data_IF_720126764554
#
_entry.id   IF_720126764554
#
_cell.length_a   1.000
_cell.length_b   1.000
_cell.length_c   1.000
_cell.angle_alpha   90.00
_cell.angle_beta   90.00
_cell.angle_gamma   90.00
#
_symmetry.space_group_name_H-M   'P 1'
#
loop_
_entity.id
_entity.type
_entity.pdbx_description
1 polymer ?
#
# COMPACT_ATOMS: atom_id res chain seq x y z
N UNK A 1 7.92 10.81 2.42
CA UNK A 1 7.48 10.05 1.43
C UNK A 1 7.90 8.33 1.05
N UNK A 2 7.25 7.53 1.00
CA UNK A 2 7.89 6.14 0.93
C UNK A 2 7.30 5.89 -0.36
N UNK A 3 7.94 5.04 -1.03
CA UNK A 3 7.27 4.32 -2.46
C UNK A 3 6.92 3.07 -2.13
N UNK A 4 5.99 2.05 -1.66
CA UNK A 4 5.70 1.05 -1.23
C UNK A 4 5.45 0.06 -2.47
N UNK A 5 5.95 -0.90 -2.22
CA UNK A 5 5.67 -2.32 -3.01
C UNK A 5 4.94 -3.23 -2.99
N UNK A 6 3.83 -3.47 -3.51
CA UNK A 6 2.92 -4.99 -3.59
C UNK A 6 3.43 -6.13 -4.05
N UNK A 7 4.67 -6.80 -3.12
CA UNK A 7 5.39 -7.84 -3.85
C UNK A 7 4.16 -8.89 -4.87
N UNK A 8 3.05 -8.79 -4.20
CA UNK A 8 1.79 -9.96 -5.15
C UNK A 8 1.44 -9.97 -6.61
N UNK A 9 0.46 -7.91 -6.20
CA UNK A 9 -0.01 -7.31 -6.92
C UNK A 9 1.54 -7.33 -8.34
N UNK A 10 2.71 -6.86 -7.71
CA UNK A 10 3.50 -6.61 -8.06
C UNK A 10 3.60 -5.00 -8.64
N UNK A 11 2.95 -4.41 -8.21
CA UNK A 11 2.03 -2.76 -7.75
C UNK A 11 3.08 -1.96 -6.78
N UNK A 12 3.34 -0.77 -7.12
CA UNK A 12 3.83 -0.14 -6.41
C UNK A 12 2.77 1.51 -5.96
N UNK A 13 2.78 1.97 -5.12
CA UNK A 13 1.98 3.19 -4.85
C UNK A 13 3.15 4.46 -3.95
N UNK A 14 3.15 5.72 -4.01
CA UNK A 14 3.43 6.97 -2.93
C UNK A 14 2.64 6.61 -1.84
N UNK A 15 3.11 6.65 -1.04
CA UNK A 15 2.69 6.76 0.40
C UNK A 15 3.57 8.25 0.96
N UNK A 16 2.14 8.93 1.66
CA UNK A 16 3.22 10.08 2.57
C UNK A 16 1.95 10.27 3.46
N UNK A 17 2.36 10.51 4.70
CA UNK A 17 1.49 10.87 5.93
C UNK A 17 2.06 12.18 7.12
N UNK A 18 1.22 12.99 7.50
CA UNK A 18 1.94 14.08 8.31
C UNK A 18 2.65 13.59 9.77
N UNK A 19 3.63 13.86 9.98
CA UNK A 19 4.23 13.19 10.86
C UNK A 19 3.30 13.64 12.52
N UNK A 20 2.81 14.99 12.58
CA UNK A 20 2.25 15.39 13.84
C UNK A 20 0.66 14.78 13.76
N UNK A 21 0.07 14.34 12.59
CA UNK A 21 -1.24 13.76 12.74
C UNK A 21 -1.99 11.81 12.39
N UNK A 22 -0.63 11.65 11.80
CA UNK A 22 -0.23 10.27 11.02
C UNK A 22 -0.93 10.66 9.66
N UNK A 23 -1.85 11.60 9.11
CA UNK A 23 -3.24 11.37 8.54
C UNK A 23 -2.32 11.25 7.57
N UNK A 24 -2.97 11.07 6.51
CA UNK A 24 -2.95 10.44 4.48
C UNK A 24 -3.11 11.50 3.88
N UNK A 25 -1.77 11.64 4.05
CA UNK A 25 -2.01 12.89 2.40
C UNK A 25 -1.71 12.60 0.79
N UNK A 26 -0.67 11.60 0.79
CA UNK A 26 -0.77 10.94 -0.20
C UNK A 26 -0.70 9.57 -0.35
N UNK A 27 -1.79 8.61 -1.60
CA UNK A 27 -1.69 7.64 -1.08
C UNK A 27 -2.50 7.10 -2.73
N UNK A 28 -1.58 6.83 -3.88
CA UNK A 28 -1.38 7.03 -4.80
C UNK A 28 -0.87 5.91 -5.51
N UNK A 29 -1.73 4.82 -6.74
CA UNK A 29 -0.52 4.09 -7.35
C UNK A 29 0.05 4.07 -8.29
N UNK A 30 1.15 4.21 -8.74
CA UNK A 30 2.44 4.20 -9.67
C UNK A 30 1.68 3.21 -10.75
N UNK A 31 1.50 4.04 -11.68
CA UNK A 31 0.55 3.67 -13.21
C UNK A 31 2.09 3.57 -13.80
N UNK A 32 1.76 2.59 -14.85
CA UNK A 32 2.66 2.59 -16.10
C UNK A 32 2.56 3.67 -17.16
N UNK A 33 1.86 4.95 -16.86
CA UNK A 33 1.57 6.02 -17.81
C UNK A 33 1.93 7.20 -16.53
N UNK A 34 1.86 6.51 -15.53
CA UNK A 34 2.36 7.61 -14.88
C UNK A 34 3.59 8.54 -15.47
N UNK A 35 3.72 9.88 -15.31
CA UNK A 35 4.36 10.94 -15.70
C UNK A 35 5.08 12.12 -14.62
N UNK A 36 6.28 12.23 -14.46
CA UNK A 36 7.21 13.10 -13.19
C UNK A 36 7.43 14.47 -14.25
N UNK A 37 6.97 15.24 -14.07
CA UNK A 37 7.21 16.58 -14.99
C UNK A 37 8.13 17.50 -13.93
N UNK A 38 9.72 17.96 -14.10
CA UNK A 38 10.25 18.99 -13.96
C UNK A 38 9.64 20.45 -13.71
N UNK A 39 9.67 20.87 -12.38
CA UNK A 39 9.02 21.95 -11.53
C UNK A 39 9.68 23.16 -12.73
N UNK A 40 9.05 24.12 -13.28
CA UNK A 40 9.44 24.86 -14.36
C UNK A 40 10.19 26.44 -13.37
N UNK A 41 10.08 26.00 -12.17
CA UNK A 41 10.76 27.02 -11.03
C UNK A 41 11.74 26.66 -10.01
N UNK A 42 11.75 25.30 -10.49
CA UNK A 42 12.68 24.61 -9.19
C UNK A 42 13.67 22.63 -9.44
N UNK A 43 14.63 23.02 -9.80
CA UNK A 43 15.07 22.20 -10.14
C UNK A 43 15.44 20.83 -9.23
N UNK A 44 15.13 21.02 -7.77
CA UNK A 44 14.51 20.63 -6.84
C UNK A 44 12.90 19.67 -6.85
N UNK A 45 12.00 19.71 -7.51
CA UNK A 45 10.93 19.54 -7.29
C UNK A 45 10.38 18.96 -8.47
N UNK A 46 9.41 18.21 -8.13
CA UNK A 46 8.37 17.26 -9.04
C UNK A 46 7.07 17.31 -9.70
N UNK A 47 6.41 17.27 -10.22
CA UNK A 47 5.01 17.60 -10.75
C UNK A 47 4.18 16.13 -11.02
N UNK A 48 3.16 15.48 -10.68
CA UNK A 48 2.65 14.40 -11.37
C UNK A 48 0.95 14.99 -11.28
N UNK A 49 0.31 13.89 -12.01
CA UNK A 49 -1.34 14.02 -11.74
C UNK A 49 -1.25 12.19 -11.61
N UNK A 50 -2.77 12.27 -10.98
CA UNK A 50 -2.89 10.90 -10.52
C UNK A 50 -4.40 10.71 -9.27
N UNK A 51 -4.99 9.46 -9.30
CA UNK A 51 -5.99 9.63 -8.19
C UNK A 51 -5.63 9.14 -6.99
N UNK A 52 -5.76 9.88 -6.05
CA UNK A 52 -5.14 9.88 -4.56
C UNK A 52 -6.29 9.46 -3.63
N UNK A 53 -6.17 8.63 -2.92
CA UNK A 53 -6.86 7.62 -2.09
C UNK A 53 -6.86 8.01 -0.13
N UNK A 54 -7.26 9.21 -0.24
CA UNK A 54 -7.15 9.55 1.20
C UNK A 54 -8.17 9.62 2.25
N UNK A 55 -8.20 9.68 3.66
CA UNK A 55 -9.04 9.00 4.65
C UNK A 55 -10.35 9.85 4.08
N UNK A 56 -10.10 11.32 3.30
CA UNK A 56 -11.24 11.67 3.28
C UNK A 56 -11.77 11.79 2.11
N UNK A 57 -11.44 11.16 0.80
CA UNK A 57 -12.07 11.21 -0.06
C UNK A 57 -10.95 10.63 -0.97
N UNK A 58 -11.15 9.92 -2.17
CA UNK A 58 -10.95 9.77 -3.81
C UNK A 58 -11.04 10.51 -4.46
N UNK A 59 -9.77 11.35 -4.95
CA UNK A 59 -10.12 12.28 -5.97
C UNK A 59 -8.21 12.37 -6.79
N UNK A 60 -8.96 13.11 -8.28
CA UNK A 60 -7.62 13.20 -9.46
C UNK A 60 -7.26 14.48 -9.06
N UNK A 61 -5.83 14.58 -8.42
CA UNK A 61 -5.22 15.44 -7.82
C UNK A 61 -3.73 15.72 -8.89
N UNK A 62 -3.35 16.93 -9.18
CA UNK A 62 -1.94 17.11 -9.32
C UNK A 62 -1.32 17.40 -8.00
N UNK A 63 -0.08 16.62 -7.59
CA UNK A 63 0.68 16.60 -6.58
C UNK A 63 2.20 17.66 -6.93
N UNK A 64 2.60 17.90 -6.58
CA UNK A 64 4.15 18.39 -6.35
C UNK A 64 4.80 18.04 -5.04
N UNK A 65 6.25 17.32 -5.21
CA UNK A 65 6.88 17.16 -4.58
C UNK A 65 8.19 18.02 -4.15
N UNK A 66 8.66 18.55 -3.27
CA UNK A 66 9.87 19.72 -2.93
C UNK A 66 11.30 19.04 -2.42
N UNK A 67 11.96 18.52 -2.80
CA UNK A 67 13.19 18.02 -2.22
C UNK A 67 14.03 19.18 -1.28
N UNK A 68 14.93 18.93 -0.27
CA UNK A 68 15.96 19.61 0.52
C UNK A 68 17.16 19.73 -0.69
N UNK A 69 17.53 19.14 -1.89
CA UNK A 69 18.61 19.43 -2.60
C UNK A 69 18.35 18.33 -4.04
N UNK A 70 18.58 18.75 -5.00
CA UNK A 70 18.87 18.30 -6.39
C UNK A 70 19.29 16.91 -6.15
N UNK A 71 19.80 16.22 -5.95
CA UNK A 71 20.16 15.19 -5.89
C UNK A 71 19.35 14.21 -5.26
N UNK A 72 18.65 14.56 -4.07
CA UNK A 72 17.57 14.06 -3.70
C UNK A 72 16.67 13.26 -4.83
N UNK A 73 16.06 15.18 -5.53
CA UNK A 73 15.33 15.05 -6.51
C UNK A 73 15.17 14.18 -7.53
N UNK A 74 16.43 14.30 -8.28
CA UNK A 74 17.08 13.38 -9.15
C UNK A 74 17.01 11.81 -8.39
N UNK A 75 17.48 11.24 -7.99
CA UNK A 75 17.16 9.90 -7.17
C UNK A 75 15.91 9.93 -7.03
N UNK A 76 14.92 10.02 -6.37
CA UNK A 76 13.52 10.21 -6.42
C UNK A 76 12.97 9.80 -7.87
N UNK A 77 13.51 10.47 -8.54
CA UNK A 77 12.50 9.82 -10.46
C UNK A 77 13.49 9.00 -10.79
N UNK A 78 14.80 8.84 -10.60
CA UNK A 78 15.35 7.68 -11.22
C UNK A 78 14.36 6.35 -10.32
N UNK A 79 14.30 6.42 -9.01
CA UNK A 79 13.69 5.23 -8.64
C UNK A 79 12.17 5.33 -9.03
N UNK A 80 11.65 6.11 -9.60
CA UNK A 80 10.27 6.45 -9.84
C UNK A 80 9.97 5.70 -11.71
N UNK A 81 11.13 6.00 -12.39
CA UNK A 81 11.38 5.41 -13.50
C UNK A 81 11.28 4.14 -13.52
N UNK A 82 12.36 3.70 -12.63
CA UNK A 82 12.70 2.39 -12.47
C UNK A 82 11.64 1.61 -12.09
N UNK A 83 10.67 1.98 -11.50
CA UNK A 83 9.58 1.31 -11.01
C UNK A 83 8.33 1.42 -12.04
N UNK A 84 8.47 2.39 -12.54
CA UNK A 84 7.31 2.15 -14.27
C UNK A 84 8.12 1.44 -15.10
N UNK A 85 9.43 1.18 -15.48
CA UNK A 85 9.68 0.33 -16.16
C UNK A 85 9.59 -1.58 -15.66
N UNK A 86 8.99 -1.18 -14.38
CA UNK A 86 9.09 -2.78 -13.79
C UNK A 86 7.43 -2.72 -13.67
N UNK A 87 6.72 -1.71 -13.59
CA UNK A 87 5.34 -2.16 -13.85
C UNK A 87 4.96 -2.11 -15.83
N UNK A 88 5.59 -1.87 -16.19
CA UNK A 88 5.37 -2.23 -17.71
C UNK A 88 5.64 -3.25 -17.88
N UNK A 89 6.64 -3.67 -17.56
CA UNK A 89 6.74 -5.50 -17.71
C UNK A 89 5.82 -5.97 -17.13
N UNK A 90 5.49 -6.16 -16.53
CA UNK A 90 4.30 -6.93 -15.53
C UNK A 90 3.44 -6.89 -16.41
N UNK A 91 2.79 -5.90 -16.90
CA UNK A 91 1.56 -5.57 -17.60
C UNK A 91 2.05 -6.29 -19.05
N UNK A 92 2.88 -6.23 -19.76
CA UNK A 92 3.59 -7.02 -20.98
C UNK A 92 3.37 -8.20 -20.81
N UNK A 93 3.58 -9.00 -19.39
CA UNK A 93 3.88 -10.39 -19.15
C UNK A 93 2.15 -10.67 -19.41
N UNK A 94 1.67 -10.35 -18.80
CA UNK A 94 0.05 -10.45 -18.39
C UNK A 94 -1.10 -10.32 -19.97
N UNK A 95 -0.15 -9.49 -20.88
CA UNK A 95 -0.75 -9.27 -21.79
C UNK A 95 -0.24 -10.63 -22.73
N UNK A 96 1.23 -11.12 -22.90
CA UNK A 96 1.56 -12.58 -23.38
C UNK A 96 0.71 -13.72 -23.09
N UNK A 97 0.41 -13.81 -21.86
CA UNK A 97 0.11 -15.34 -21.30
C UNK A 97 -1.46 -15.40 -22.22
N UNK A 98 -2.58 -14.49 -22.55
CA UNK A 98 -3.87 -13.84 -23.46
C UNK A 98 -3.67 -14.76 -24.45
N UNK A 99 -2.01 -15.00 -25.13
CA UNK A 99 -2.39 -14.79 -26.86
C UNK A 99 -1.73 -15.70 -27.18
N UNK A 100 -2.07 -16.94 -27.50
CA UNK A 100 -2.21 -18.20 -28.81
C UNK A 100 -3.30 -18.95 -29.14
N UNK A 101 -3.56 -19.57 -30.54
CA UNK A 101 -4.69 -19.22 -31.30
C UNK A 101 -5.44 -20.78 -31.12
N UNK A 102 -6.83 -20.40 -31.20
CA UNK A 102 -7.41 -21.23 -31.62
C UNK A 102 -8.06 -21.00 -33.33
N UNK A 103 -7.63 -22.07 -33.83
CA UNK A 103 -8.12 -21.70 -35.46
C UNK A 103 -9.17 -23.22 -35.46
N UNK A 104 -10.48 -22.42 -35.79
CA UNK A 104 -11.25 -23.56 -36.44
C UNK A 104 -11.95 -22.37 -37.24
N UNK A 105 -12.14 -22.38 -38.55
CA UNK A 105 -12.71 -21.17 -39.17
C UNK A 105 -14.16 -21.53 -39.57
N UNK A 106 -14.92 -20.29 -39.99
CA UNK A 106 -15.66 -20.81 -41.20
C UNK A 106 -15.77 -18.94 -42.18
N UNK A 107 -15.78 -19.11 -43.08
CA UNK A 107 -15.96 -17.87 -43.89
C UNK A 107 -17.46 -17.34 -44.08
N UNK A 108 -17.42 -15.73 -43.96
CA UNK A 108 -18.70 -15.03 -45.07
C UNK A 108 -17.78 -13.94 -45.24
N UNK A 109 -17.75 -13.40 -46.93
CA UNK A 109 -17.29 -12.07 -47.18
C UNK A 109 -18.43 -11.46 -46.94
N UNK A 110 -17.00 -10.31 -47.01
CA UNK A 110 -16.91 -8.73 -47.77
C UNK A 110 -18.40 -7.70 -47.54
N UNK A 111 -18.14 -6.40 -46.93
CA UNK A 111 -18.29 -5.10 -47.78
C UNK A 111 -17.73 -4.09 -46.61
N UNK A 112 -16.94 -3.90 -47.62
CA UNK A 112 -16.09 -2.70 -47.57
C UNK A 112 -17.36 -1.15 -46.81
N UNK A 113 -17.02 -0.12 -46.57
CA UNK A 113 -17.43 0.91 -46.26
C UNK A 113 -16.43 1.63 -45.29
N UNK A 114 -15.42 2.91 -45.96
CA UNK A 114 -14.26 3.49 -45.10
C UNK A 114 -14.95 4.62 -44.34
N UNK A 115 -14.49 4.80 -43.27
CA UNK A 115 -14.77 6.04 -42.12
C UNK A 115 -13.66 6.17 -41.10
N UNK A 116 -12.80 7.75 -41.41
CA UNK A 116 -12.31 8.45 -40.55
C UNK A 116 -11.57 7.77 -39.26
N UNK A 117 -10.23 7.69 -39.49
CA UNK A 117 -9.39 7.96 -38.34
C UNK A 117 -9.83 8.91 -37.52
N UNK A 118 -10.02 8.75 -36.11
CA UNK A 118 -9.68 9.77 -35.05
C UNK A 118 -9.08 9.71 -34.28
N UNK A 119 -8.33 11.07 -34.46
CA UNK A 119 -7.34 11.19 -32.84
C UNK A 119 -7.56 11.53 -31.77
N UNK A 120 -6.82 10.74 -30.74
CA UNK A 120 -6.97 10.82 -29.59
C UNK A 120 -6.35 11.82 -28.68
N UNK A 121 -6.13 13.02 -29.53
CA UNK A 121 -6.10 14.31 -28.55
C UNK A 121 -7.09 14.92 -27.85
N UNK A 122 -8.32 14.33 -27.47
CA UNK A 122 -9.62 14.77 -27.38
C UNK A 122 -10.18 15.11 -25.88
N UNK A 123 -9.46 13.74 -24.69
CA UNK A 123 -9.56 13.96 -23.28
C UNK A 123 -8.98 14.72 -22.34
N UNK A 124 -8.51 15.93 -22.96
CA UNK A 124 -8.17 16.87 -21.87
C UNK A 124 -9.59 17.73 -21.77
N UNK A 125 -9.74 18.20 -20.70
CA UNK A 125 -11.62 18.92 -20.41
C UNK A 125 -10.30 20.41 -20.44
N UNK A 126 -10.74 21.56 -21.19
CA UNK A 126 -10.11 22.70 -21.59
C UNK A 126 -9.83 24.25 -20.61
N UNK A 127 -9.40 23.59 -19.30
CA UNK A 127 -10.54 24.57 -17.84
C UNK A 127 -8.85 24.76 -17.49
N UNK A 128 -7.65 24.23 -17.64
CA UNK A 128 -6.65 24.69 -16.66
C UNK A 128 -5.69 24.78 -18.11
N UNK A 129 -5.78 26.07 -18.40
CA UNK A 129 -5.18 26.68 -19.40
C UNK A 129 -5.15 28.15 -19.35
N UNK A 130 -5.09 29.03 -18.24
CA UNK A 130 -4.32 30.17 -17.85
C UNK A 130 -4.60 30.72 -16.08
N UNK A 131 -3.00 31.03 -15.75
CA UNK A 131 -2.64 31.86 -14.59
C UNK A 131 -0.88 31.27 -14.52
N UNK A 132 -0.32 31.87 -15.41
CA UNK A 132 -0.28 33.25 -15.33
C UNK A 132 0.52 33.94 -14.31
N UNK A 133 2.05 33.87 -14.07
CA UNK A 133 2.91 34.73 -13.12
C UNK A 133 3.08 35.48 -13.84
N UNK A 134 2.34 36.88 -12.87
CA UNK A 134 2.95 38.52 -12.74
C UNK A 134 3.75 39.13 -11.73
N UNK A 135 4.84 38.89 -11.97
CA UNK A 135 5.78 40.01 -11.64
C UNK A 135 5.09 41.43 -11.50
N UNK A 136 4.85 42.11 -9.46
CA UNK A 136 4.69 43.42 -10.22
C UNK A 136 5.67 44.04 -8.85
N UNK A 137 6.38 44.78 -9.10
CA UNK A 137 7.20 45.97 -8.84
C UNK A 137 6.78 47.12 -8.57
N UNK A 138 6.37 47.70 -8.10
CA UNK A 138 6.83 49.75 -7.57
C UNK A 138 5.76 50.20 -6.30
N UNK A 139 6.42 50.48 -5.34
CA UNK A 139 6.57 51.93 -4.77
C UNK A 139 5.00 52.36 -4.22
N UNK A 140 5.26 52.94 -2.89
CA UNK A 140 4.62 54.02 -2.03
C UNK A 140 3.56 53.86 -1.15
N UNK A 141 3.75 54.16 -0.21
CA UNK A 141 3.24 55.01 0.83
C UNK A 141 2.29 54.66 1.76
N UNK A 142 1.77 54.81 3.00
CA UNK A 142 1.04 54.44 3.74
C UNK A 142 1.20 54.05 4.81
N UNK A 143 1.59 54.75 5.90
CA UNK A 143 1.62 55.14 7.28
C UNK A 143 1.75 54.11 8.51
N UNK A 144 2.76 53.04 9.42
CA UNK A 144 2.85 53.40 10.72
C UNK A 144 1.82 52.35 11.39
N UNK A 145 2.64 51.57 12.32
CA UNK A 145 2.76 51.59 13.52
C UNK A 145 3.86 50.69 13.41
N UNK A 146 4.79 50.72 15.04
CA UNK A 146 5.54 49.90 15.64
C UNK A 146 5.14 49.16 16.65
N UNK A 147 6.04 47.78 16.80
CA UNK A 147 5.87 47.27 17.68
C UNK A 147 6.90 46.29 17.48
N UNK A 148 8.26 46.49 18.88
CA UNK A 148 9.38 46.03 18.56
C UNK A 148 9.71 45.07 19.88
N UNK A 149 11.01 44.30 19.87
CA UNK A 149 10.92 42.83 20.68
C UNK A 149 10.34 41.84 20.35
N UNK A 150 11.40 40.73 20.48
CA UNK A 150 12.71 40.42 20.76
C UNK A 150 13.30 39.14 19.99
N UNK A 151 14.46 39.23 19.73
CA UNK A 151 15.57 37.66 19.75
C UNK A 151 14.81 36.94 20.67
N UNK A 152 14.68 35.54 20.83
CA UNK A 152 15.09 34.68 21.75
C UNK A 152 15.85 33.59 20.85
N UNK A 153 17.24 33.12 21.57
CA UNK A 153 17.94 32.31 21.50
C UNK A 153 17.39 31.29 22.02
N UNK A 154 16.77 30.26 21.20
CA UNK A 154 16.18 28.98 21.58
C UNK A 154 17.64 27.84 21.82
N UNK A 155 18.17 28.02 21.94
CA UNK A 155 19.31 26.67 22.30
C UNK A 155 18.17 25.10 22.98
N UNK A 156 17.54 24.99 22.02
CA UNK A 156 16.80 23.09 22.61
C UNK A 156 17.71 22.40 21.96
N UNK A 157 18.99 21.86 22.71
CA UNK A 157 19.33 20.19 21.76
C UNK A 157 18.75 19.39 21.78
N UNK A 158 18.31 18.87 20.26
CA UNK A 158 17.69 17.75 19.76
C UNK A 158 18.75 17.11 20.16
N UNK A 159 18.12 16.09 21.42
CA UNK A 159 18.67 14.70 21.57
C UNK A 159 17.28 14.06 20.57
N UNK A 160 18.13 13.57 19.17
CA UNK A 160 18.02 13.11 18.05
C UNK A 160 18.04 11.82 18.89
N UNK A 161 16.91 11.03 19.87
CA UNK A 161 16.33 9.82 19.95
C UNK A 161 15.76 9.57 18.98
N UNK A 162 16.60 9.13 17.65
CA UNK A 162 15.84 7.75 16.78
C UNK A 162 14.94 6.71 17.10
N UNK A 163 13.84 7.22 18.20
CA UNK A 163 13.01 6.74 18.19
C UNK A 163 12.15 6.20 16.79
N UNK A 164 12.63 4.30 16.54
CA UNK A 164 12.00 4.32 15.44
C UNK A 164 10.78 4.53 15.49
N UNK A 165 10.36 5.26 14.39
CA UNK A 165 8.63 5.35 14.34
C UNK A 165 8.00 4.68 14.01
N UNK A 166 7.82 3.69 14.84
CA UNK A 166 6.90 2.35 14.91
C UNK A 166 5.33 2.97 14.79
N UNK A 167 5.12 3.29 13.96
CA UNK A 167 3.77 3.95 13.69
C UNK A 167 2.50 2.73 14.18
N UNK A 168 2.70 1.39 14.24
CA UNK A 168 1.90 -0.15 13.90
C UNK A 168 0.97 -0.02 15.65
N UNK A 169 -0.33 -0.20 15.20
CA UNK A 169 -1.45 0.33 16.34
C UNK A 169 -1.46 -1.12 16.66
N UNK A 170 -0.83 -1.76 17.88
CA UNK A 170 -1.37 -3.09 18.86
C UNK A 170 -2.85 -3.19 18.98
N UNK A 171 -3.54 -4.00 18.48
CA UNK A 171 -5.04 -4.05 18.59
C UNK A 171 -5.36 -5.04 19.77
N UNK A 172 -4.77 -6.15 19.20
CA UNK A 172 -4.70 -6.87 20.43
C UNK A 172 -3.57 -7.80 20.90
N UNK A 173 -3.20 -8.06 22.12
CA UNK A 173 -2.21 -9.08 22.13
C UNK A 173 -2.82 -10.09 23.47
N UNK A 174 -2.15 -11.39 23.14
CA UNK A 174 -2.25 -12.64 24.38
C UNK A 174 -1.67 -13.68 23.91
N UNK A 175 -1.04 -13.91 25.11
CA UNK A 175 -0.62 -15.82 25.19
C UNK A 175 -1.51 -16.65 24.77
N UNK A 176 -0.79 -17.24 23.07
CA UNK A 176 -1.51 -18.31 22.88
C UNK A 176 -0.58 -19.66 22.51
N UNK A 177 -0.78 -21.23 22.56
CA UNK A 177 -0.41 -21.81 21.47
C UNK A 177 -0.62 -21.96 20.37
N UNK A 178 0.25 -21.62 19.63
CA UNK A 178 0.14 -22.34 17.82
C UNK A 178 0.72 -23.28 17.32
N UNK A 179 -0.59 -24.09 16.33
CA UNK A 179 -0.33 -25.13 16.11
C UNK A 179 -0.60 -24.90 14.77
N UNK A 180 0.16 -25.47 13.88
CA UNK A 180 -0.05 -25.94 12.38
C UNK A 180 -0.61 -27.41 11.88
N UNK A 181 -1.49 -27.13 10.91
CA UNK A 181 -2.26 -28.60 10.30
C UNK A 181 -1.05 -28.60 8.81
N UNK A 182 -0.76 -30.36 9.17
CA UNK A 182 0.47 -30.81 8.37
C UNK A 182 -0.15 -32.45 8.31
N UNK A 183 -0.21 -32.36 6.68
CA UNK A 183 -0.56 -34.10 6.76
C UNK A 183 -2.15 -34.46 7.38
N UNK A 184 -3.27 -33.29 7.38
CA UNK A 184 -4.19 -33.51 7.87
C UNK A 184 -4.11 -33.39 10.05
N UNK A 185 -2.66 -33.68 10.27
CA UNK A 185 -2.61 -33.38 12.22
C UNK A 185 -1.92 -32.29 12.51
N UNK A 186 -2.54 -31.71 13.65
CA UNK A 186 -2.16 -30.78 13.83
C UNK A 186 -0.96 -30.95 14.88
N UNK A 187 -0.03 -29.75 14.81
CA UNK A 187 1.20 -30.06 15.08
C UNK A 187 2.20 -28.85 15.51
N UNK A 188 2.42 -29.19 17.35
CA UNK A 188 2.64 -27.72 17.82
C UNK A 188 3.88 -26.87 16.87
N UNK A 189 3.58 -25.34 16.89
CA UNK A 189 4.92 -24.63 16.38
C UNK A 189 5.40 -24.00 17.45
N UNK A 190 4.57 -23.09 18.15
CA UNK A 190 5.21 -22.73 19.82
C UNK A 190 4.43 -22.64 20.76
N UNK A 191 4.54 -21.90 21.75
CA UNK A 191 3.65 -21.30 23.13
C UNK A 191 4.77 -19.57 22.62
N UNK A 192 3.70 -18.96 22.84
CA UNK A 192 4.39 -17.36 22.91
C UNK A 192 3.23 -16.13 22.78
N UNK A 193 3.46 -15.27 22.12
CA UNK A 193 2.47 -13.97 22.27
C UNK A 193 1.74 -13.90 21.03
N UNK A 194 0.95 -13.95 20.74
CA UNK A 194 -0.16 -13.83 19.62
C UNK A 194 -0.69 -11.96 19.77
N UNK A 195 -0.10 -11.25 18.62
CA UNK A 195 -0.43 -10.11 18.42
C UNK A 195 -1.47 -9.68 16.86
N UNK A 196 -2.44 -8.65 17.56
CA UNK A 196 -3.29 -8.20 16.14
C UNK A 196 -2.82 -6.87 15.96
N UNK A 197 -2.01 -5.94 15.12
CA UNK A 197 -1.91 -4.43 14.74
C UNK A 197 -2.17 -4.56 13.40
N UNK A 198 -3.06 -3.26 13.33
CA UNK A 198 -3.03 -1.92 11.74
C UNK A 198 -1.48 -1.78 11.47
N UNK A 199 -1.22 -2.07 10.36
CA UNK A 199 -0.24 -1.67 9.69
C UNK A 199 -0.46 -0.19 9.11
N UNK A 200 -0.48 0.95 9.20
CA UNK A 200 -0.64 2.40 8.70
C UNK A 200 0.08 2.27 6.98
N UNK A 201 1.27 1.64 6.92
CA UNK A 201 2.05 1.26 5.10
C UNK A 201 1.13 0.68 3.96
N UNK A 202 0.16 -0.13 5.03
CA UNK A 202 -0.23 -1.19 4.41
C UNK A 202 -2.09 -1.15 4.13
N UNK A 203 -2.31 -0.37 5.07
CA UNK A 203 -4.11 0.05 5.38
C UNK A 203 -4.44 -1.06 5.83
N UNK A 204 -3.49 -2.46 7.04
CA UNK A 204 -4.55 -3.42 6.85
C UNK A 204 -3.99 -4.36 7.60
N UNK A 205 -4.33 -5.02 8.58
CA UNK A 205 -4.14 -5.31 9.84
C UNK A 205 -3.25 -6.21 9.98
N UNK A 206 -2.36 -7.19 10.77
CA UNK A 206 -1.38 -8.43 10.59
C UNK A 206 -1.68 -9.09 11.95
N UNK A 207 -1.94 -10.47 11.77
CA UNK A 207 -1.66 -11.44 12.77
C UNK A 207 -0.06 -11.99 12.65
N UNK A 208 0.08 -11.53 13.97
CA UNK A 208 1.73 -12.00 14.37
C UNK A 208 1.98 -12.71 15.57
N UNK A 209 2.92 -13.63 15.31
CA UNK A 209 2.97 -14.58 16.71
C UNK A 209 4.29 -14.78 16.69
N UNK A 210 4.72 -14.18 17.74
CA UNK A 210 6.30 -14.56 18.56
C UNK A 210 6.32 -15.27 19.64
N UNK A 211 7.70 -16.07 19.57
CA UNK A 211 8.19 -17.38 20.46
C UNK A 211 8.70 -16.29 21.62
N UNK A 212 8.94 -17.00 22.84
CA UNK A 212 9.14 -16.67 24.00
C UNK A 212 10.99 -16.09 23.73
N UNK A 213 11.52 -16.04 22.85
CA UNK A 213 12.85 -15.71 22.16
C UNK A 213 12.53 -14.06 21.61
N UNK A 214 11.46 -14.14 21.48
CA UNK A 214 10.69 -12.73 20.38
C UNK A 214 10.87 -13.22 19.19
N UNK A 215 11.22 -14.15 18.72
CA UNK A 215 11.21 -14.77 17.15
C UNK A 215 9.88 -14.55 16.57
N UNK A 216 9.78 -13.97 15.53
CA UNK A 216 8.32 -13.89 14.68
C UNK A 216 8.43 -15.19 14.33
N UNK A 217 7.18 -16.56 14.33
CA UNK A 217 7.17 -17.54 13.74
C UNK A 217 5.80 -17.64 12.82
N UNK A 218 5.24 -16.32 12.84
CA UNK A 218 4.00 -16.32 12.05
C UNK A 218 3.74 -15.13 11.78
N UNK A 219 3.79 -14.69 10.92
CA UNK A 219 2.97 -13.38 10.12
C UNK A 219 2.32 -12.87 9.08
N UNK A 220 0.66 -13.18 9.61
CA UNK A 220 -0.21 -13.27 8.59
C UNK A 220 -0.81 -11.81 8.37
N UNK A 221 -1.07 -11.13 6.92
CA UNK A 221 -2.04 -10.02 6.61
C UNK A 221 -3.44 -10.79 6.32
N UNK A 222 -4.01 -9.84 6.91
CA UNK A 222 -5.63 -10.10 7.30
C UNK A 222 -5.99 -9.65 5.67
N UNK A 223 -6.25 -10.56 5.11
CA UNK A 223 -7.52 -9.76 3.41
C UNK A 223 -8.33 -10.47 3.56
N UNK A 224 -9.01 -9.75 2.76
CA UNK A 224 -10.38 -10.11 2.63
C UNK A 224 -10.82 -11.34 1.98
N UNK A 225 -10.07 -12.19 1.03
CA UNK A 225 -9.82 -13.81 1.59
C UNK A 225 -9.22 -14.14 3.07
N UNK A 226 -9.13 -14.34 3.75
CA UNK A 226 -8.27 -14.66 4.85
C UNK A 226 -10.06 -15.26 5.54
N UNK A 227 -9.84 -16.19 6.18
CA UNK A 227 -11.28 -16.71 6.85
C UNK A 227 -10.87 -16.98 8.16
N UNK A 228 -11.07 -17.21 9.33
CA UNK A 228 -11.30 -17.19 10.21
C UNK A 228 -12.39 -18.54 10.74
N UNK A 229 -12.06 -19.58 11.43
CA UNK A 229 -13.07 -19.94 11.96
C UNK A 229 -12.82 -20.34 14.16
N UNK A 230 -13.78 -20.01 14.79
CA UNK A 230 -13.73 -19.84 15.97
C UNK A 230 -14.58 -21.27 16.62
N UNK A 231 -13.84 -22.16 17.60
CA UNK A 231 -14.43 -23.04 17.95
C UNK A 231 -13.85 -23.33 19.40
N UNK A 232 -14.41 -23.05 20.74
CA UNK A 232 -14.37 -22.62 21.98
C UNK A 232 -13.31 -22.09 22.26
N UNK A 233 -12.16 -22.08 23.05
CA UNK A 233 -11.09 -21.46 22.57
C UNK A 233 -10.07 -21.57 21.68
N UNK A 234 -10.15 -21.92 20.65
CA UNK A 234 -9.55 -22.27 19.33
C UNK A 234 -9.78 -21.12 18.27
N UNK A 235 -9.01 -20.49 17.74
CA UNK A 235 -8.96 -19.76 16.27
C UNK A 235 -8.09 -20.36 15.41
N UNK A 236 -8.93 -21.39 14.09
CA UNK A 236 -8.48 -21.67 12.61
C UNK A 236 -8.06 -20.48 11.68
N UNK A 237 -7.38 -20.09 11.17
CA UNK A 237 -7.35 -19.42 10.12
C UNK A 237 -6.09 -19.85 8.92
N UNK A 238 -6.47 -19.59 7.77
CA UNK A 238 -5.54 -19.84 6.75
C UNK A 238 -5.10 -18.36 6.09
N UNK A 239 -3.55 -18.26 6.24
CA UNK A 239 -3.41 -17.02 5.68
C UNK A 239 -1.67 -17.60 4.68
N UNK A 240 -1.35 -16.82 4.51
CA UNK A 240 0.22 -16.48 3.38
C UNK A 240 1.28 -16.07 4.58
N UNK A 241 2.39 -17.48 4.53
CA UNK A 241 3.15 -16.68 5.53
C UNK A 241 4.19 -15.82 5.29
N UNK A 242 4.42 -14.78 5.73
CA UNK A 242 5.33 -13.84 5.27
C UNK A 242 6.42 -13.72 6.49
N UNK A 243 6.89 -14.72 7.97
CA UNK A 243 7.39 -14.70 8.54
C UNK A 243 8.99 -15.64 7.58
N UNK A 244 10.28 -15.56 8.22
CA UNK A 244 11.43 -16.15 7.40
C UNK A 244 11.06 -17.38 7.13
N UNK A 245 11.18 -17.86 5.59
CA UNK A 245 11.28 -18.84 4.86
C UNK A 245 10.32 -19.00 3.68
N UNK A 246 10.38 -20.10 2.31
CA UNK A 246 9.58 -19.99 1.42
C UNK A 246 7.82 -19.33 1.72
N UNK A 247 7.56 -18.49 0.85
CA UNK A 247 6.28 -17.97 1.00
C UNK A 247 5.14 -19.31 0.51
N UNK A 248 4.24 -19.36 1.74
CA UNK A 248 3.75 -20.68 1.36
C UNK A 248 2.10 -20.21 2.75
N UNK A 249 1.04 -21.54 1.65
CA UNK A 249 -0.28 -21.53 2.79
C UNK A 249 0.36 -22.36 3.87
N UNK A 250 -0.05 -21.45 5.20
CA UNK A 250 -0.62 -22.52 6.53
C UNK A 250 -1.78 -22.46 7.02
N UNK A 251 -2.38 -23.64 7.09
CA UNK A 251 -3.43 -23.64 7.93
C UNK A 251 -3.44 -23.72 9.44
N UNK A 252 -3.11 -22.37 10.13
CA UNK A 252 -2.99 -22.14 11.90
C UNK A 252 -4.04 -22.22 12.68
N UNK A 253 -3.30 -22.79 13.93
CA UNK A 253 -4.61 -22.85 14.66
C UNK A 253 -3.91 -21.74 16.22
N UNK A 254 -4.68 -20.63 16.69
CA UNK A 254 -4.26 -20.36 18.05
C UNK A 254 -5.58 -21.17 19.32
N UNK A 255 -4.80 -21.36 19.74
CA UNK A 255 -5.39 -22.30 21.35
C UNK A 255 -4.96 -21.10 22.88
N UNK A 256 -6.04 -20.62 23.09
CA UNK A 256 -5.80 -19.60 23.92
C UNK A 256 -6.11 -20.13 25.40
N UNK A 257 -5.80 -19.55 26.30
CA UNK A 257 -6.21 -19.98 27.88
C UNK A 257 -7.95 -20.29 28.24
N UNK A 258 -8.99 -19.06 27.20
CA UNK A 258 -10.15 -19.30 27.30
C UNK A 258 -10.52 -19.05 26.53
N UNK A 259 -11.89 -19.18 26.63
CA UNK A 259 -13.05 -19.16 25.10
C UNK A 259 -12.98 -17.66 25.09
N UNK A 260 -13.12 -16.99 26.53
CA UNK A 260 -13.11 -15.42 26.26
C UNK A 260 -11.98 -14.88 25.29
N UNK A 261 -10.68 -15.18 25.49
CA UNK A 261 -9.52 -14.59 24.84
C UNK A 261 -9.84 -15.38 23.48
N UNK A 262 -10.16 -16.01 22.86
CA UNK A 262 -10.67 -16.44 21.82
C UNK A 262 -11.56 -15.82 21.28
N UNK A 263 -12.74 -15.59 21.68
CA UNK A 263 -13.00 -14.14 21.11
C UNK A 263 -13.27 -12.99 20.89
N UNK A 264 -12.24 -12.60 21.96
CA UNK A 264 -11.64 -11.02 22.08
C UNK A 264 -11.18 -10.98 20.73
N UNK A 265 -10.15 -11.89 20.26
CA UNK A 265 -9.50 -12.18 19.41
C UNK A 265 -9.74 -12.24 17.75
N UNK A 266 -11.07 -13.12 17.92
CA UNK A 266 -11.61 -12.89 16.80
C UNK A 266 -12.63 -11.72 16.20
N UNK A 267 -13.01 -11.06 17.62
CA UNK A 267 -13.57 -9.77 17.54
C UNK A 267 -12.06 -8.46 16.75
N UNK A 268 -11.28 -9.19 16.99
CA UNK A 268 -10.27 -7.66 16.63
C UNK A 268 -9.78 -8.39 15.14
N UNK A 269 -9.56 -9.60 14.61
CA UNK A 269 -9.52 -9.65 13.82
C UNK A 269 -10.66 -9.85 12.54
N UNK A 270 -11.94 -9.92 13.41
CA UNK A 270 -13.08 -9.12 12.21
C UNK A 270 -12.92 -7.56 11.91
N UNK A 271 -12.19 -6.93 12.99
CA UNK A 271 -12.09 -5.27 12.87
C UNK A 271 -10.72 -5.46 11.82
N UNK A 272 -9.77 -6.02 11.44
CA UNK A 272 -8.38 -6.19 10.59
C UNK A 272 -9.32 -6.47 9.38
N UNK A 273 -10.54 -7.24 9.63
CA UNK A 273 -11.11 -7.57 7.98
C UNK A 273 -11.89 -6.50 7.64
N UNK A 274 -12.48 -5.89 8.58
CA UNK A 274 -13.14 -4.47 7.94
C UNK A 274 -12.10 -3.37 6.87
N UNK A 275 -10.84 -3.28 7.69
CA UNK A 275 -10.52 -2.94 6.99
C UNK A 275 -9.52 -3.33 5.59
N UNK A 276 -8.99 -4.44 5.46
CA UNK A 276 -9.40 -5.10 4.21
C UNK A 276 -10.37 -5.08 3.39
N UNK A 277 -11.72 -5.21 3.63
CA UNK A 277 -12.54 -4.67 3.29
C UNK A 277 -13.01 -3.40 2.43
N UNK A 278 -12.61 -2.37 3.07
CA UNK A 278 -12.60 -1.31 2.86
C UNK A 278 -11.17 -1.11 1.59
N UNK A 279 -10.29 -1.21 1.94
CA UNK A 279 -9.06 -1.15 1.20
C UNK A 279 -8.81 -2.52 0.23
N UNK A 280 -9.78 -3.21 -0.23
CA UNK A 280 -9.67 -4.39 -1.10
C UNK A 280 -8.08 -4.63 -0.82
N UNK A 281 -7.57 -5.37 0.43
CA UNK A 281 -6.56 -6.02 0.53
C UNK A 281 -6.55 -7.63 0.32
N UNK A 282 -6.20 -8.02 -0.42
CA UNK A 282 -5.86 -9.79 -0.67
C UNK A 282 -4.30 -10.02 -0.15
N UNK A 283 -5.03 -11.17 0.80
CA UNK A 283 -4.09 -12.70 1.11
C UNK A 283 -3.23 -13.67 0.17
N UNK A 284 -2.55 -13.37 -0.74
CA UNK A 284 -1.89 -14.19 -1.66
C UNK A 284 -0.92 -14.24 -1.92
N UNK A 285 -0.37 -15.63 -2.49
CA UNK A 285 1.02 -15.95 -2.98
C UNK A 285 1.32 -15.38 -4.50
N UNK A 286 2.34 -14.46 -4.72
CA UNK A 286 2.85 -14.34 -6.02
C UNK A 286 3.01 -15.21 -6.70
N UNK A 287 2.45 -15.05 -8.12
CA UNK A 287 2.36 -16.46 -8.76
C UNK A 287 1.15 -17.56 -8.46
N UNK A 288 0.91 -17.67 -7.41
CA UNK A 288 -0.05 -19.18 -8.00
C UNK A 288 -1.15 -18.80 -9.13
N UNK A 289 -1.18 -19.28 -9.99
CA UNK A 289 -2.43 -19.89 -10.70
C UNK A 289 -3.65 -19.74 -9.88
N UNK A 290 -5.35 -19.57 -10.95
CA UNK A 290 -6.08 -19.73 -10.43
C UNK A 290 -6.41 -21.42 -10.03
N UNK A 291 -5.53 -22.29 -10.99
CA UNK A 291 -6.18 -23.88 -10.56
C UNK A 291 -5.19 -24.09 -9.64
N UNK A 292 -4.19 -23.81 -8.66
CA UNK A 292 -3.78 -23.89 -7.25
C UNK A 292 -4.78 -23.29 -6.12
N UNK A 293 -5.43 -22.79 -6.40
CA UNK A 293 -6.44 -21.98 -5.42
C UNK A 293 -7.91 -22.37 -5.56
N UNK A 294 -8.33 -23.36 -6.34
CA UNK A 294 -9.21 -23.88 -6.37
C UNK A 294 -9.16 -25.72 -5.72
N UNK A 295 -7.58 -26.67 -5.66
CA UNK A 295 -7.51 -27.42 -5.26
C UNK A 295 -7.88 -27.78 -3.61
N UNK A 296 -8.41 -26.03 -3.15
CA UNK A 296 -8.27 -26.37 -1.54
C UNK A 296 -9.80 -26.31 -1.47
N UNK A 297 -10.34 -26.06 -2.46
CA UNK A 297 -12.14 -25.89 -1.69
C UNK A 297 -12.76 -27.05 -1.90
N UNK A 298 -11.91 -28.31 -1.47
CA UNK A 298 -13.19 -29.21 -1.76
C UNK A 298 -12.77 -30.55 -0.04
#
# INVERSE_FOLDING_TARGET
MKILHHPVNNTYRFLLRREQVHKVVLNQLILSDLELQPMKTSDKAWVWAGYNYTDDDSALEQLAIRFKNCDLAQNFHKIVQEVISKVKQVQTEKVSIRAEPEQSGDQVKDEEQAVGEVDASKFIPSTIQNYGVEDVSSDEQGAAREASYGEEEDDDDEDDEDEDDDDRTVMFMKRCTLSEQLNGEWKTVTLGDLQVYYDPDLYAARICVNNDSGEIVSNTLIGVNTVMEVEKNHCVWKGVEWSSGPIRHRTLRATFSSVAAAQEFNCNYLEGLNYAQEFDVVDEIPGATEEETESLGH
#
